data_IF_565633993911
#
_entry.id   IF_565633993911
#
_cell.length_a   1.000
_cell.length_b   1.000
_cell.length_c   1.000
_cell.angle_alpha   90.00
_cell.angle_beta   90.00
_cell.angle_gamma   90.00
#
_symmetry.space_group_name_H-M   'P 1'
#
loop_
_entity.id
_entity.type
_entity.pdbx_description
1 polymer ?
#
# COMPACT_ATOMS: atom_id res chain seq x y z
N UNK A 1 -16.28 1.19 -14.23
CA UNK A 1 -16.43 1.54 -13.02
C UNK A 1 -15.58 1.38 -11.93
N UNK A 2 -14.98 0.50 -11.64
CA UNK A 2 -13.66 0.04 -10.78
C UNK A 2 -12.69 0.33 -11.38
N UNK A 3 -12.03 0.65 -12.63
CA UNK A 3 -10.75 0.96 -13.24
C UNK A 3 -10.75 2.74 -13.46
N UNK A 4 -12.36 3.05 -13.21
CA UNK A 4 -11.69 4.20 -13.17
C UNK A 4 -11.38 5.34 -12.09
N UNK A 5 -12.13 4.23 -10.70
CA UNK A 5 -11.83 4.44 -9.59
C UNK A 5 -10.57 4.41 -8.82
N UNK A 6 -9.42 3.31 -9.35
CA UNK A 6 -8.41 3.20 -9.12
C UNK A 6 -7.14 3.99 -9.60
N UNK A 7 -7.91 4.64 -11.14
CA UNK A 7 -6.94 5.33 -11.59
C UNK A 7 -6.94 7.03 -10.52
N UNK A 8 -8.15 7.21 -10.60
CA UNK A 8 -8.36 8.72 -9.37
C UNK A 8 -7.41 8.60 -8.12
N UNK A 9 -7.61 7.41 -7.51
CA UNK A 9 -6.80 7.03 -6.30
C UNK A 9 -5.35 7.17 -6.97
N UNK A 10 -4.56 6.37 -7.69
CA UNK A 10 -3.25 7.22 -7.88
C UNK A 10 -3.10 8.28 -8.47
N UNK A 11 -4.06 9.17 -9.54
CA UNK A 11 -3.87 10.62 -9.70
C UNK A 11 -3.71 11.75 -8.63
N UNK A 12 -4.94 11.00 -7.31
CA UNK A 12 -4.41 11.85 -6.02
C UNK A 12 -3.25 12.05 -5.36
N UNK A 13 -2.53 10.52 -5.59
CA UNK A 13 -1.57 9.92 -4.79
C UNK A 13 0.03 10.11 -5.32
N UNK A 14 -0.31 10.69 -6.78
CA UNK A 14 0.85 10.72 -7.69
C UNK A 14 2.52 11.73 -7.42
N UNK A 15 2.14 12.80 -6.70
CA UNK A 15 3.14 13.86 -6.70
C UNK A 15 4.10 13.18 -5.12
N UNK A 16 3.22 12.53 -4.06
CA UNK A 16 3.05 11.76 -2.61
C UNK A 16 4.50 10.84 -2.94
N UNK A 17 4.10 9.65 -3.99
CA UNK A 17 4.55 8.53 -4.25
C UNK A 17 5.51 8.45 -5.54
N UNK A 18 5.77 9.60 -5.84
CA UNK A 18 7.12 9.52 -6.99
C UNK A 18 8.11 9.12 -6.69
N UNK A 19 8.63 9.56 -5.85
CA UNK A 19 9.97 9.00 -5.23
C UNK A 19 9.96 8.83 -3.32
N UNK A 20 11.03 8.12 -3.37
CA UNK A 20 11.37 8.11 -1.44
C UNK A 20 11.34 9.12 -0.75
N UNK A 21 12.10 9.93 -1.47
CA UNK A 21 12.22 11.43 -0.84
C UNK A 21 10.77 12.24 -0.67
N UNK A 22 9.90 12.01 -1.29
CA UNK A 22 8.59 12.69 -1.41
C UNK A 22 7.78 11.81 -0.64
N UNK A 23 7.87 10.29 -0.80
CA UNK A 23 7.36 10.04 0.11
C UNK A 23 7.36 10.75 2.18
N UNK A 24 8.69 10.49 2.02
CA UNK A 24 9.14 10.72 3.73
C UNK A 24 9.20 12.11 3.99
N UNK A 25 9.16 13.13 2.59
CA UNK A 25 8.76 15.08 3.01
C UNK A 25 7.04 14.85 3.39
N UNK A 26 6.43 14.26 2.95
CA UNK A 26 5.10 14.27 2.80
C UNK A 26 4.27 13.75 4.11
N UNK A 27 5.00 12.26 4.35
CA UNK A 27 4.85 11.59 5.89
C UNK A 27 5.46 12.39 6.35
N UNK A 28 6.00 13.47 6.67
CA UNK A 28 6.03 14.80 7.62
C UNK A 28 4.88 15.43 7.92
N UNK A 29 4.58 16.01 6.71
CA UNK A 29 3.41 16.86 6.93
C UNK A 29 2.01 16.06 7.63
N UNK A 30 2.01 14.70 7.67
CA UNK A 30 1.18 13.93 7.64
C UNK A 30 -0.01 13.68 6.40
N UNK A 31 -0.47 12.35 6.62
CA UNK A 31 -1.70 12.27 5.47
C UNK A 31 -2.85 12.28 6.24
N UNK A 32 -3.88 12.20 5.31
CA UNK A 32 -4.87 12.62 5.09
C UNK A 32 -5.54 11.04 5.40
N UNK A 33 -6.52 10.66 6.68
CA UNK A 33 -7.17 9.41 7.16
C UNK A 33 -7.52 8.87 6.03
N UNK A 34 -8.52 9.68 4.97
CA UNK A 34 -9.05 9.09 3.61
C UNK A 34 -8.69 8.01 3.27
N UNK A 35 -6.61 8.00 3.28
CA UNK A 35 -6.03 7.03 2.79
C UNK A 35 -5.94 5.41 3.32
N UNK A 36 -6.72 5.60 4.24
CA UNK A 36 -6.97 4.35 4.50
C UNK A 36 -8.18 3.86 3.96
N UNK A 37 -9.21 4.39 3.48
CA UNK A 37 -10.21 4.01 2.62
C UNK A 37 -9.97 3.62 1.24
N UNK A 38 -8.89 4.66 0.70
CA UNK A 38 -8.22 4.50 -0.81
C UNK A 38 -6.87 3.31 -0.69
N UNK A 39 -6.70 2.92 0.58
CA UNK A 39 -6.30 1.70 0.60
C UNK A 39 -7.30 0.13 0.68
N UNK A 40 -8.18 0.41 1.47
CA UNK A 40 -9.26 -0.28 1.31
C UNK A 40 -9.71 -0.66 -0.15
N UNK A 41 -9.99 0.34 -0.64
CA UNK A 41 -10.40 0.07 -2.10
C UNK A 41 -9.34 -0.37 -3.17
N UNK A 42 -8.06 -0.11 -3.04
CA UNK A 42 -6.87 -0.62 -4.02
C UNK A 42 -6.44 -1.81 -3.43
N UNK A 43 -6.36 -2.39 -2.48
CA UNK A 43 -6.05 -3.82 -1.62
C UNK A 43 -7.48 -4.68 -2.21
N UNK A 44 -8.34 -4.35 -1.86
CA UNK A 44 -10.04 -5.21 -1.29
C UNK A 44 -9.78 -5.56 -0.34
N UNK A 45 -8.80 -5.48 0.97
CA UNK A 45 -9.00 -5.86 2.08
C UNK A 45 -10.17 -5.34 3.37
N UNK A 46 -10.53 -6.09 4.12
CA UNK A 46 -11.57 -5.36 4.75
C UNK A 46 -11.09 -4.88 5.84
N UNK A 47 -11.20 -3.69 6.51
CA UNK A 47 -11.30 -2.82 7.53
C UNK A 47 -10.75 -3.47 8.58
N UNK A 48 -10.69 -4.55 9.05
CA UNK A 48 -9.75 -5.28 10.15
C UNK A 48 -8.24 -5.49 9.65
N UNK A 49 -8.29 -5.66 8.25
CA UNK A 49 -6.83 -6.40 7.64
C UNK A 49 -6.01 -4.82 7.21
N UNK A 50 -6.38 -3.87 7.18
CA UNK A 50 -5.91 -3.11 7.19
C UNK A 50 -5.71 -2.23 8.72
N UNK A 51 -6.79 -2.47 9.53
CA UNK A 51 -6.18 -2.13 11.28
C UNK A 51 -4.76 -3.55 11.16
N UNK A 52 -4.67 -4.55 11.01
CA UNK A 52 -3.58 -5.19 11.20
C UNK A 52 -1.79 -4.67 10.63
N UNK A 53 -2.34 -4.52 9.67
CA UNK A 53 -1.56 -3.53 8.95
C UNK A 53 -0.90 -2.60 9.06
N UNK A 54 -1.99 -1.21 9.93
CA UNK A 54 -0.82 -0.05 10.63
C UNK A 54 -1.09 -0.60 12.10
N UNK A 55 -0.96 -1.79 12.73
CA UNK A 55 -0.85 -1.93 13.65
C UNK A 55 -1.61 -1.13 15.13
N UNK A 56 -2.99 -0.83 14.58
CA UNK A 56 -4.23 -0.41 15.05
C UNK A 56 -5.48 -0.66 15.18
N UNK A 57 -6.18 -0.35 15.40
CA UNK A 57 -7.85 -0.79 15.56
C UNK A 57 -8.79 -0.57 14.67
N UNK A 58 -9.53 -1.33 14.11
CA UNK A 58 -10.83 -0.97 13.24
C UNK A 58 -11.79 0.16 13.54
N UNK A 59 -11.60 0.58 15.07
CA UNK A 59 -12.36 1.60 15.60
C UNK A 59 -11.27 3.19 15.56
N UNK A 60 -10.33 3.22 15.39
CA UNK A 60 -8.86 4.39 15.41
C UNK A 60 -9.68 4.53 13.68
N UNK A 61 -9.39 3.44 13.31
CA UNK A 61 -9.18 4.00 11.89
C UNK A 61 -10.57 4.55 11.51
N UNK A 62 -11.96 3.79 12.04
CA UNK A 62 -13.22 4.70 11.81
C UNK A 62 -13.02 5.80 12.38
N UNK A 63 -12.72 6.37 13.69
CA UNK A 63 -12.57 7.48 13.89
C UNK A 63 -11.82 8.63 13.59
N UNK A 64 -10.68 8.14 12.81
CA UNK A 64 -9.83 9.29 12.29
C UNK A 64 -10.42 9.67 10.81
N UNK A 65 -11.25 8.57 9.99
CA UNK A 65 -11.82 8.97 8.96
C UNK A 65 -13.53 10.42 9.64
N UNK A 66 -13.38 9.76 10.38
CA UNK A 66 -14.88 10.91 10.83
C UNK A 66 -14.56 11.76 11.18
N UNK A 67 -13.73 12.22 11.83
CA UNK A 67 -12.92 13.07 12.84
C UNK A 67 -12.09 14.07 11.41
N UNK A 68 -12.06 13.31 10.23
CA UNK A 68 -11.00 13.93 9.33
C UNK A 68 -9.49 14.30 9.92
N UNK A 69 -8.96 13.30 10.60
CA UNK A 69 -7.51 13.54 10.81
C UNK A 69 -6.65 12.88 10.13
N UNK A 70 -5.46 13.91 9.88
CA UNK A 70 -4.31 13.53 9.38
C UNK A 70 -4.19 12.06 10.37
N UNK A 71 -3.02 11.19 9.47
CA UNK A 71 -2.01 10.37 9.95
C UNK A 71 -0.77 10.76 10.70
N UNK A 72 -0.23 10.25 11.84
CA UNK A 72 1.01 10.54 12.34
C UNK A 72 2.42 10.41 11.32
N UNK A 73 3.14 10.46 11.65
CA UNK A 73 4.07 10.58 10.47
C UNK A 73 4.60 9.06 10.59
N UNK A 74 4.51 8.00 10.73
CA UNK A 74 4.53 6.19 10.51
C UNK A 74 3.81 6.12 9.57
N UNK A 75 2.65 6.66 10.23
CA UNK A 75 1.11 5.82 9.25
C UNK A 75 1.23 6.57 8.05
N UNK A 76 1.55 7.89 7.84
CA UNK A 76 1.61 8.37 7.09
C UNK A 76 2.45 7.59 5.33
N UNK A 77 3.53 7.58 6.25
CA UNK A 77 5.16 6.90 5.13
C UNK A 77 4.09 5.61 5.08
N UNK A 78 3.97 4.47 6.05
CA UNK A 78 3.41 3.02 5.63
C UNK A 78 2.34 3.31 4.54
N UNK A 79 1.52 4.20 4.74
CA UNK A 79 0.15 4.63 3.75
C UNK A 79 0.77 4.78 2.39
N UNK A 80 1.63 5.68 2.04
CA UNK A 80 2.25 6.23 0.74
C UNK A 80 2.68 5.04 0.95
N UNK A 81 3.48 4.14 0.92
CA UNK A 81 4.44 3.28 1.00
C UNK A 81 3.87 1.74 -0.01
N UNK A 82 2.12 1.62 0.95
CA UNK A 82 1.58 0.87 0.62
C UNK A 82 0.70 1.57 -0.65
N UNK A 83 0.23 1.99 -1.02
CA UNK A 83 0.21 2.48 -2.25
C UNK A 83 0.37 2.64 -3.32
N UNK A 84 2.31 3.54 -3.44
CA UNK A 84 3.12 2.88 -4.45
C UNK A 84 3.42 1.71 -4.41
N UNK A 85 3.31 0.86 -3.97
CA UNK A 85 2.95 -0.78 -3.73
C UNK A 85 2.47 -1.05 -4.63
N UNK A 86 1.16 -0.59 -4.68
CA UNK A 86 -0.02 -1.74 -5.25
C UNK A 86 0.01 -0.53 -6.24
N UNK A 87 0.10 0.54 -6.67
CA UNK A 87 0.29 1.27 -7.99
C UNK A 87 1.81 -0.15 -8.92
N UNK A 88 2.95 0.16 -8.36
CA UNK A 88 3.79 -0.84 -8.83
C UNK A 88 3.22 -1.83 -9.47
N UNK A 89 2.72 -2.36 -8.37
CA UNK A 89 2.24 -4.14 -8.79
C UNK A 89 1.31 -4.42 -9.87
N UNK A 90 -0.11 -3.26 -9.74
CA UNK A 90 -0.87 -3.36 -11.21
C UNK A 90 0.01 -2.59 -12.19
N UNK A 91 0.92 -1.81 -12.45
CA UNK A 91 1.95 -1.80 -13.64
C UNK A 91 2.53 -2.96 -13.97
N UNK A 92 3.15 -4.00 -13.26
CA UNK A 92 3.99 -4.80 -13.06
C UNK A 92 2.87 -6.12 -13.98
N UNK A 93 1.80 -6.18 -12.90
CA UNK A 93 1.09 -7.39 -13.05
C UNK A 93 -0.18 -7.24 -14.30
N UNK A 94 -0.23 -6.17 -15.10
CA UNK A 94 -1.36 -5.51 -15.83
C UNK A 94 -2.83 -4.70 -15.54
N UNK A 95 -2.94 -5.38 -14.35
CA UNK A 95 -4.28 -5.50 -13.92
C UNK A 95 -4.05 -5.61 -12.32
N UNK A 96 -4.87 -4.70 -11.79
CA UNK A 96 -5.25 -4.29 -10.33
C UNK A 96 -5.45 -5.95 -9.67
N UNK A 97 -6.36 -6.45 -9.93
CA UNK A 97 -6.82 -7.59 -9.58
C UNK A 97 -5.80 -8.37 -9.54
N UNK A 98 -4.96 -8.98 -10.33
CA UNK A 98 -3.61 -9.92 -10.95
C UNK A 98 -2.60 -9.62 -9.58
N UNK A 99 -2.48 -8.32 -9.22
CA UNK A 99 -1.47 -8.28 -8.46
C UNK A 99 -2.27 -8.38 -6.97
N UNK A 100 -3.65 -8.42 -6.60
CA UNK A 100 -3.78 -8.50 -5.20
C UNK A 100 -4.09 -10.38 -5.39
N UNK A 101 -4.49 -10.95 -6.59
CA UNK A 101 -4.44 -12.24 -6.24
C UNK A 101 -2.57 -13.09 -5.81
N UNK A 102 -1.67 -11.78 -6.42
CA UNK A 102 -0.08 -11.97 -6.35
C UNK A 102 0.10 -11.84 -4.72
N UNK A 103 -0.42 -10.91 -3.96
CA UNK A 103 0.14 -10.57 -2.69
C UNK A 103 -0.54 -11.46 -1.85
N UNK A 104 -1.50 -11.73 -2.07
CA UNK A 104 -2.16 -13.06 -1.11
C UNK A 104 -1.33 -14.61 -1.39
N UNK A 105 -0.52 -14.60 -1.87
CA UNK A 105 0.01 -15.97 -1.92
C UNK A 105 1.36 -16.09 -1.72
N UNK A 106 1.68 -17.30 -1.33
CA UNK A 106 3.43 -17.70 -0.74
C UNK A 106 3.96 -16.81 -2.02
N UNK A 107 5.30 -16.41 -1.87
CA UNK A 107 5.75 -15.70 -2.85
C UNK A 107 7.23 -16.74 -3.08
N UNK A 108 8.24 -16.97 -3.73
CA UNK A 108 9.38 -17.69 -3.96
C UNK A 108 10.54 -16.15 -3.87
N UNK A 109 11.27 -15.90 -2.89
CA UNK A 109 12.47 -15.45 -2.81
C UNK A 109 12.06 -14.17 -2.04
N UNK A 110 10.70 -14.36 -1.27
CA UNK A 110 10.90 -14.16 0.06
C UNK A 110 10.49 -14.88 0.81
N UNK A 111 11.11 -16.32 1.06
CA UNK A 111 11.06 -17.16 2.25
C UNK A 111 10.05 -17.97 1.98
N UNK A 112 9.29 -17.84 0.88
CA UNK A 112 7.66 -18.19 1.19
C UNK A 112 6.83 -17.81 1.88
N UNK A 113 6.99 -16.80 2.25
CA UNK A 113 6.13 -16.10 3.26
C UNK A 113 4.48 -15.39 2.08
N UNK A 114 3.42 -14.80 2.85
CA UNK A 114 2.81 -14.14 2.25
C UNK A 114 2.77 -13.03 2.01
N UNK A 115 3.43 -12.22 0.64
CA UNK A 115 3.49 -10.39 0.36
C UNK A 115 3.06 -9.75 1.69
N UNK A 116 1.41 -10.10 1.76
CA UNK A 116 0.98 -8.74 2.51
C UNK A 116 1.45 -9.10 4.31
N UNK A 117 1.48 -10.43 4.13
CA UNK A 117 1.59 -10.85 5.68
C UNK A 117 3.24 -9.83 6.52
N UNK A 118 4.09 -9.62 5.49
CA UNK A 118 4.93 -8.37 5.84
C UNK A 118 4.98 -6.70 5.57
N UNK A 119 3.69 -7.03 5.19
CA UNK A 119 3.85 -5.27 5.19
C UNK A 119 3.10 -4.65 6.22
N UNK A 120 3.02 -5.04 7.15
CA UNK A 120 2.86 -4.59 9.00
C UNK A 120 3.87 -3.66 9.46
N UNK A 121 5.67 -3.30 8.70
CA UNK A 121 6.60 -2.60 8.81
C UNK A 121 7.03 -2.47 6.92
N UNK A 122 7.22 -0.83 7.61
CA UNK A 122 7.98 -0.47 6.65
C UNK A 122 9.37 -0.95 5.35
N UNK A 123 10.11 -1.65 6.31
CA UNK A 123 10.96 -2.69 5.81
C UNK A 123 10.56 -3.45 4.81
N UNK A 124 9.25 -4.54 5.44
CA UNK A 124 8.56 -5.43 4.88
C UNK A 124 7.58 -5.05 3.71
N UNK A 125 7.64 -4.03 3.46
CA UNK A 125 6.70 -3.09 2.27
C UNK A 125 8.02 -3.43 1.45
N UNK A 126 9.43 -3.17 2.06
CA UNK A 126 10.36 -2.77 0.75
C UNK A 126 10.49 -3.84 0.10
N UNK A 127 10.93 -4.71 1.61
CA UNK A 127 10.92 -6.37 0.80
C UNK A 127 10.44 -6.96 -0.70
N UNK A 128 8.94 -6.42 -0.57
CA UNK A 128 7.67 -6.95 -1.29
C UNK A 128 8.03 -6.22 -2.24
N UNK A 129 8.45 -5.23 -2.42
CA UNK A 129 8.51 -3.59 -3.31
C UNK A 129 10.22 -4.45 -4.13
N UNK A 130 11.20 -4.38 -3.63
CA UNK A 130 12.29 -5.24 -4.10
C UNK A 130 11.93 -6.46 -4.99
N UNK A 131 11.31 -7.26 -4.39
CA UNK A 131 10.55 -8.67 -4.99
C UNK A 131 9.65 -8.72 -6.33
N UNK A 132 8.67 -6.87 -6.21
CA UNK A 132 8.19 -6.57 -7.61
C UNK A 132 9.31 -5.84 -8.50
N UNK A 133 10.46 -5.35 -8.28
CA UNK A 133 11.54 -4.67 -9.43
C UNK A 133 12.09 -6.11 -9.83
N UNK A 134 12.37 -7.03 -9.11
CA UNK A 134 13.12 -8.53 -9.67
C UNK A 134 12.18 -9.40 -10.79
N UNK A 135 10.61 -8.79 -10.52
CA UNK A 135 9.70 -9.83 -11.12
C UNK A 135 9.44 -9.00 -12.68
N UNK A 136 9.85 -7.74 -12.52
CA UNK A 136 9.51 -6.72 -13.97
C UNK A 136 10.93 -6.94 -14.44
N UNK A 137 12.44 -7.30 -14.37
CA UNK A 137 13.26 -7.62 -15.26
C UNK A 137 13.82 -9.17 -15.66
N UNK A 138 12.46 -9.69 -15.35
CA UNK A 138 12.61 -10.82 -15.45
C UNK A 138 13.45 -11.74 -14.51
N UNK A 139 14.09 -11.31 -13.59
CA UNK A 139 14.85 -11.69 -12.14
C UNK A 139 14.00 -13.03 -11.91
N UNK A 140 14.35 -14.57 -12.04
CA UNK A 140 13.85 -15.39 -10.89
C UNK A 140 14.86 -15.85 -10.27
N UNK A 141 14.84 -15.37 -9.39
CA UNK A 141 16.15 -15.98 -8.16
C UNK A 141 15.51 -16.72 -7.23
#
# INVERSE_FOLDING_TARGET
MLVQEEAAIYSKYDSQIRDNISIVFNARKGLSSQAYYDIILLSGFKKEQIAQLFNTSAKTITRYIQENKNLDIVSSEHALKIIALFRKGTEIFGELEAFRRWIQKPAYGLGWQVPVELMETSGGIELVLEKLYRIEFGATA
#
